data_IF_100903364588
#
_entry.id   IF_100903364588
#
_cell.length_a   1.000
_cell.length_b   1.000
_cell.length_c   1.000
_cell.angle_alpha   90.00
_cell.angle_beta   90.00
_cell.angle_gamma   90.00
#
_symmetry.space_group_name_H-M   'P 1'
#
loop_
_entity.id
_entity.type
_entity.pdbx_description
1 polymer ?
#
# COMPACT_ATOMS: atom_id res chain seq x y z
N UNK A 1 2.39 -4.12 -3.83
CA UNK A 1 2.91 -3.92 -1.97
C UNK A 1 3.50 -2.42 -2.01
N UNK A 2 3.37 -1.71 -1.09
CA UNK A 2 4.01 -1.45 -0.97
C UNK A 2 4.29 -1.20 1.06
N UNK A 3 5.63 -1.00 1.68
CA UNK A 3 5.49 -1.22 3.23
C UNK A 3 5.98 0.05 3.87
N UNK A 4 5.47 0.90 4.51
CA UNK A 4 5.79 2.50 5.28
C UNK A 4 6.40 3.03 3.83
N UNK A 5 5.57 3.34 2.78
CA UNK A 5 5.70 4.10 1.86
C UNK A 5 5.32 5.39 1.43
N UNK A 6 5.05 5.69 0.42
CA UNK A 6 4.61 6.67 -0.42
C UNK A 6 4.53 6.70 -1.70
N UNK A 7 3.68 7.06 -2.51
CA UNK A 7 3.23 7.16 -4.34
C UNK A 7 4.08 8.73 -5.05
N UNK A 8 5.53 8.23 -5.21
CA UNK A 8 6.38 9.53 -5.56
C UNK A 8 5.97 10.02 -6.70
N UNK A 9 6.00 9.45 -7.13
CA UNK A 9 4.90 10.56 -8.96
C UNK A 9 3.43 10.62 -9.11
N UNK A 10 2.92 10.95 -7.37
CA UNK A 10 1.41 11.35 -7.26
C UNK A 10 0.74 11.90 -8.34
N UNK A 11 1.48 12.85 -8.64
CA UNK A 11 0.34 14.09 -9.58
C UNK A 11 0.96 13.61 -10.91
N UNK A 12 1.27 12.76 -11.45
CA UNK A 12 1.38 11.65 -13.04
C UNK A 12 1.09 10.60 -13.28
N UNK A 13 1.02 9.82 -12.04
CA UNK A 13 0.95 8.79 -11.73
C UNK A 13 -0.73 8.20 -13.00
N UNK A 14 -1.51 9.26 -12.65
CA UNK A 14 -2.69 9.01 -13.06
C UNK A 14 -2.39 9.31 -14.92
N UNK A 15 -1.77 9.41 -15.31
CA UNK A 15 -1.68 10.14 -16.69
C UNK A 15 -1.01 8.75 -17.42
N UNK A 16 0.02 8.53 -16.48
CA UNK A 16 1.73 7.68 -16.41
C UNK A 16 0.55 6.01 -16.57
N UNK A 17 -0.05 5.81 -16.15
CA UNK A 17 -0.53 3.77 -15.24
C UNK A 17 -0.86 3.51 -16.57
N UNK A 18 -0.10 1.91 -16.82
CA UNK A 18 -0.43 1.35 -18.00
C UNK A 18 -2.00 0.89 -17.67
N UNK A 19 -2.90 0.61 -18.72
CA UNK A 19 -3.89 0.17 -18.29
C UNK A 19 -4.11 -1.54 -18.14
N UNK A 20 -2.66 -1.95 -18.73
CA UNK A 20 -2.79 -3.81 -18.08
C UNK A 20 -2.48 -3.61 -16.14
N UNK A 21 -2.23 -2.91 -15.72
CA UNK A 21 -1.95 -2.95 -14.07
C UNK A 21 -3.19 -2.61 -13.57
N UNK A 22 -3.92 -2.08 -14.16
CA UNK A 22 -5.49 -1.09 -13.49
C UNK A 22 -6.08 -2.05 -12.54
N UNK A 23 -5.78 -3.34 -12.79
CA UNK A 23 -6.70 -4.55 -12.32
C UNK A 23 -5.94 -4.92 -10.89
N UNK A 24 -4.64 -4.87 -10.73
CA UNK A 24 -3.81 -5.55 -10.10
C UNK A 24 -3.93 -4.78 -8.38
N UNK A 25 -4.25 -5.67 -7.41
CA UNK A 25 -4.75 -5.36 -6.20
C UNK A 25 -3.38 -5.16 -5.86
N UNK A 26 -3.54 -3.93 -4.45
CA UNK A 26 -2.69 -3.05 -3.78
C UNK A 26 -2.92 -3.64 -2.14
N UNK A 27 -1.82 -4.18 -1.68
CA UNK A 27 -1.41 -3.87 -0.20
C UNK A 27 -0.58 -2.88 -0.25
N UNK A 28 -0.98 -2.18 1.13
CA UNK A 28 -0.47 -1.15 1.70
C UNK A 28 -0.43 -0.80 2.81
N UNK A 29 0.77 -1.09 3.43
CA UNK A 29 0.96 -0.72 5.47
C UNK A 29 1.81 -0.06 5.70
N UNK A 30 1.57 0.96 6.86
CA UNK A 30 2.27 2.00 7.76
C UNK A 30 2.12 1.52 9.22
N UNK A 31 3.66 2.12 9.70
CA UNK A 31 3.60 2.69 10.65
C UNK A 31 2.88 3.78 11.43
N UNK A 32 2.11 3.75 12.49
CA UNK A 32 1.17 5.02 12.97
C UNK A 32 2.25 6.02 13.10
N UNK A 33 3.68 5.67 13.89
CA UNK A 33 4.37 6.76 14.65
C UNK A 33 5.56 6.66 13.81
N UNK A 34 5.68 6.18 12.31
CA UNK A 34 6.98 6.26 11.45
C UNK A 34 7.28 7.94 11.57
N UNK A 35 8.60 8.03 11.74
CA UNK A 35 9.18 9.20 11.72
C UNK A 35 10.22 9.72 10.80
N UNK A 36 10.12 8.68 9.82
CA UNK A 36 10.87 8.92 8.03
C UNK A 36 9.77 9.16 7.30
N UNK A 37 9.35 8.64 7.07
CA UNK A 37 7.79 8.67 6.21
C UNK A 37 6.65 9.08 6.93
N UNK A 38 6.27 10.36 7.38
CA UNK A 38 5.00 10.66 8.35
C UNK A 38 3.77 9.73 7.79
N UNK A 39 3.10 9.38 8.24
CA UNK A 39 1.88 8.16 8.55
C UNK A 39 0.66 8.97 7.59
N UNK A 40 0.81 10.18 7.35
CA UNK A 40 0.17 11.43 6.94
C UNK A 40 0.27 11.40 5.15
N UNK A 41 1.43 10.97 4.92
CA UNK A 41 2.40 10.52 2.76
C UNK A 41 1.72 9.36 2.70
N UNK A 42 1.86 8.29 3.48
CA UNK A 42 1.07 6.88 3.36
C UNK A 42 -0.26 6.86 2.85
N UNK A 43 -0.86 7.48 3.59
CA UNK A 43 -2.81 8.03 3.89
C UNK A 43 -2.71 8.80 2.31
N UNK A 44 -2.32 9.88 2.27
CA UNK A 44 -2.34 10.63 0.70
C UNK A 44 -1.83 9.69 -0.26
N UNK A 45 -1.08 8.91 -0.36
CA UNK A 45 -0.91 7.70 -1.72
C UNK A 45 -1.78 6.90 -1.72
N UNK A 46 -2.53 6.19 -0.36
CA UNK A 46 -3.80 5.43 -0.18
C UNK A 46 -4.88 6.05 -1.03
N UNK A 47 -5.12 7.21 -0.97
CA UNK A 47 -6.22 7.81 -1.25
C UNK A 47 -6.20 8.50 -2.88
N UNK A 48 -4.87 8.92 -2.55
CA UNK A 48 -4.40 8.79 -4.48
C UNK A 48 -4.43 7.92 -5.30
N UNK A 49 -4.12 6.74 -4.76
CA UNK A 49 -4.23 4.99 -5.79
C UNK A 49 -6.13 4.61 -5.13
N UNK A 50 -6.60 4.94 -4.50
CA UNK A 50 -8.32 4.66 -4.42
C UNK A 50 -9.05 5.92 -5.38
N UNK A 51 -8.73 7.19 -5.84
CA UNK A 51 -9.17 8.01 -6.53
C UNK A 51 -8.56 7.76 -8.26
N UNK A 52 -7.60 6.63 -8.28
CA UNK A 52 -7.50 5.55 -9.43
C UNK A 52 -8.38 4.84 -9.97
N UNK A 53 -9.43 4.14 -8.58
CA UNK A 53 -10.04 2.82 -8.61
C UNK A 53 -9.19 1.74 -8.36
N UNK A 54 -8.20 1.61 -8.09
CA UNK A 54 -7.06 1.14 -7.63
C UNK A 54 -8.11 0.01 -6.27
N UNK A 55 -7.88 -1.13 -6.54
CA UNK A 55 -8.35 -2.22 -5.34
C UNK A 55 -7.01 -2.00 -4.21
N UNK A 56 -7.62 -1.70 -3.06
CA UNK A 56 -6.94 -1.15 -1.90
C UNK A 56 -7.06 -2.13 -0.82
N UNK A 57 -6.32 -2.70 -0.14
CA UNK A 57 -5.89 -3.12 1.21
C UNK A 57 -5.06 -2.28 2.36
N UNK A 58 -5.87 -1.78 2.76
CA UNK A 58 -4.77 -0.78 3.52
C UNK A 58 -4.57 -0.87 5.23
N UNK A 59 -3.42 -0.95 5.98
CA UNK A 59 -3.03 -1.95 7.29
C UNK A 59 -2.50 -0.75 8.03
N UNK A 60 -2.45 -0.86 8.82
CA UNK A 60 -1.86 0.61 10.35
C UNK A 60 -1.18 -0.48 10.93
N UNK A 61 -0.07 -0.02 11.85
CA UNK A 61 0.13 -0.87 12.87
C UNK A 61 1.04 0.60 13.84
N UNK A 62 0.74 -0.03 15.32
CA UNK A 62 1.20 1.12 16.02
C UNK A 62 2.72 0.99 16.12
N UNK A 63 3.40 1.40 15.17
CA UNK A 63 5.25 0.78 15.18
C UNK A 63 5.53 2.16 14.37
N UNK A 64 7.13 2.43 14.26
CA UNK A 64 7.66 3.52 13.92
C UNK A 64 7.94 3.23 12.74
N UNK A 65 8.75 3.38 11.87
CA UNK A 65 9.68 3.17 10.41
C UNK A 65 10.27 1.94 10.13
N UNK A 66 9.42 0.28 10.68
CA UNK A 66 9.72 -0.79 10.59
C UNK A 66 8.59 -1.63 10.22
N UNK A 67 8.99 -3.52 10.15
CA UNK A 67 8.13 -4.30 10.10
C UNK A 67 8.10 -5.25 11.16
N UNK A 68 6.77 -5.19 11.68
CA UNK A 68 6.21 -6.37 12.65
C UNK A 68 6.16 -7.43 12.20
N UNK A 69 5.52 -8.21 13.25
CA UNK A 69 4.87 -9.66 13.10
C UNK A 69 3.81 -9.60 12.63
N UNK A 70 2.96 -9.11 12.86
CA UNK A 70 1.38 -8.56 12.53
C UNK A 70 1.50 -8.35 11.32
N UNK A 71 2.26 -7.05 10.76
CA UNK A 71 2.34 -6.64 9.54
C UNK A 71 2.77 -8.33 8.61
N UNK A 72 3.48 -9.00 8.87
CA UNK A 72 3.74 -10.03 8.44
C UNK A 72 2.85 -11.07 7.79
N UNK A 73 2.48 -11.30 8.80
CA UNK A 73 0.57 -12.34 8.94
C UNK A 73 -0.35 -11.30 8.03
N UNK A 74 -0.26 -10.27 7.79
CA UNK A 74 -1.55 -9.94 7.10
C UNK A 74 -1.23 -9.76 6.09
N UNK A 75 0.22 -9.15 5.14
CA UNK A 75 0.62 -9.41 4.10
C UNK A 75 1.00 -11.14 3.82
N UNK A 76 1.07 -11.81 4.33
CA UNK A 76 0.93 -13.58 4.11
C UNK A 76 -0.08 -13.60 3.48
N UNK A 77 -1.11 -13.57 4.03
CA UNK A 77 -2.70 -13.72 4.33
C UNK A 77 -3.14 -13.07 2.79
N UNK A 78 -2.57 -11.91 2.51
CA UNK A 78 -2.93 -11.28 1.38
C UNK A 78 -2.31 -11.72 -0.02
N UNK A 79 -1.14 -11.94 0.53
CA UNK A 79 -0.08 -12.76 -0.92
C UNK A 79 -0.80 -14.47 -1.01
N UNK A 80 -1.16 -15.07 -0.11
CA UNK A 80 -2.05 -16.17 -0.22
C UNK A 80 -3.24 -16.25 -0.95
N UNK A 81 -3.97 -15.19 -1.07
CA UNK A 81 -5.14 -14.31 -1.72
C UNK A 81 -5.05 -14.37 -2.89
N UNK A 82 -3.98 -13.70 -3.63
CA UNK A 82 -3.63 -13.33 -4.55
C UNK A 82 -2.95 -14.01 -5.75
N UNK A 83 -2.49 -14.77 -5.10
CA UNK A 83 -1.11 -15.45 -6.23
C UNK A 83 -1.41 -17.20 -5.92
N UNK A 84 -2.28 -17.53 -4.97
CA UNK A 84 -2.86 -19.16 -5.00
C UNK A 84 -3.76 -19.29 -6.11
N UNK A 85 -3.23 -20.46 -6.94
CA UNK A 85 -4.19 -21.25 -7.61
C UNK A 85 -5.36 -21.79 -6.95
N UNK A 86 -6.90 -21.51 -7.54
CA UNK A 86 -7.78 -21.96 -7.31
C UNK A 86 -7.72 -23.18 -7.55
#
# INVERSE_FOLDING_TARGET
>A
MGLSGYLPLAATTAAERSMANRDVPLFLAHGRFDPVIPFARGVASRDALAAMEYDIEWHEYPMEHAVCPEEVVDLNDWLVKVLAKA
#
